data_IF_074860630996
#
_entry.id   IF_074860630996
#
_cell.length_a   1.000
_cell.length_b   1.000
_cell.length_c   1.000
_cell.angle_alpha   90.00
_cell.angle_beta   90.00
_cell.angle_gamma   90.00
#
_symmetry.space_group_name_H-M   'P 1'
#
loop_
_entity.id
_entity.type
_entity.pdbx_description
1 polymer ?
#
# COMPACT_ATOMS: atom_id res chain seq x y z
N UNK A 1 -23.21 -9.35 -12.36
CA UNK A 1 -21.54 -8.82 -12.40
C UNK A 1 -21.23 -7.56 -11.79
N UNK A 2 -20.18 -7.29 -11.43
CA UNK A 2 -19.63 -6.14 -10.98
C UNK A 2 -19.61 -5.09 -12.37
N UNK A 3 -19.37 -5.67 -13.59
CA UNK A 3 -19.68 -4.48 -14.75
C UNK A 3 -21.14 -4.30 -14.97
N UNK A 4 -21.83 -5.08 -14.45
CA UNK A 4 -23.98 -4.93 -14.61
C UNK A 4 -24.01 -3.34 -14.06
N UNK A 5 -23.16 -3.03 -13.05
CA UNK A 5 -23.18 -1.55 -12.28
C UNK A 5 -22.77 -0.74 -12.82
N UNK A 6 -21.83 -0.80 -13.81
CA UNK A 6 -20.82 0.15 -14.24
C UNK A 6 -21.39 0.55 -15.46
N UNK A 7 -21.23 1.89 -16.14
CA UNK A 7 -21.11 1.75 -17.73
C UNK A 7 -19.15 2.33 -18.29
N UNK A 8 -18.84 1.43 -19.25
CA UNK A 8 -17.65 1.63 -19.54
C UNK A 8 -18.13 2.81 -20.83
N UNK A 9 -16.88 3.93 -20.72
CA UNK A 9 -16.88 4.96 -21.16
C UNK A 9 -16.58 5.40 -22.03
N UNK A 10 -14.91 4.29 -22.28
CA UNK A 10 -14.03 4.64 -23.50
C UNK A 10 -13.19 3.36 -23.38
N UNK A 11 -12.52 3.10 -24.14
CA UNK A 11 -12.03 2.02 -23.86
C UNK A 11 -12.22 0.24 -23.69
N UNK A 12 -11.67 -0.22 -23.03
CA UNK A 12 -12.05 -2.02 -22.58
C UNK A 12 -11.97 -2.16 -21.19
N UNK A 13 -12.62 -3.44 -21.08
CA UNK A 13 -12.92 -3.44 -19.78
C UNK A 13 -11.24 -4.55 -19.75
N UNK A 14 -10.15 -5.17 -18.84
CA UNK A 14 -9.09 -5.53 -18.99
C UNK A 14 -9.55 -6.83 -19.00
N UNK A 15 -8.34 -7.09 -19.99
CA UNK A 15 -8.26 -8.96 -20.50
C UNK A 15 -7.04 -9.61 -19.92
N UNK A 16 -6.20 -8.62 -19.69
CA UNK A 16 -4.74 -9.42 -19.48
C UNK A 16 -4.37 -8.49 -17.74
N UNK A 17 -3.46 -9.32 -17.31
CA UNK A 17 -3.06 -9.21 -15.16
C UNK A 17 -2.90 -7.89 -15.53
N UNK A 18 -1.80 -6.81 -16.33
CA UNK A 18 -1.69 -5.73 -16.19
C UNK A 18 -2.31 -4.48 -16.50
N UNK A 19 -3.77 -4.78 -16.64
CA UNK A 19 -4.83 -4.05 -17.24
C UNK A 19 -5.69 -3.77 -16.39
N UNK A 20 -6.13 -2.27 -15.95
CA UNK A 20 -6.78 -1.59 -15.12
C UNK A 20 -7.99 -0.53 -15.89
N UNK A 21 -9.31 -0.61 -14.75
CA UNK A 21 -9.44 0.08 -15.18
C UNK A 21 -9.80 1.43 -14.70
N UNK A 22 -9.90 2.59 -15.08
CA UNK A 22 -10.42 4.04 -14.08
C UNK A 22 -11.91 4.03 -13.35
N UNK A 23 -11.77 4.16 -12.52
CA UNK A 23 -13.34 4.44 -11.69
C UNK A 23 -13.30 5.87 -11.89
N UNK A 24 -14.08 6.36 -12.61
CA UNK A 24 -15.04 7.41 -12.12
C UNK A 24 -16.16 7.60 -11.23
N UNK A 25 -16.09 8.80 -10.76
CA UNK A 25 -17.41 9.32 -9.60
C UNK A 25 -18.95 9.41 -10.36
N UNK A 26 -19.89 9.93 -10.12
CA UNK A 26 -21.32 9.66 -10.85
C UNK A 26 -21.02 11.30 -11.77
N UNK A 27 -20.19 12.41 -11.28
CA UNK A 27 -20.14 13.37 -12.15
C UNK A 27 -18.71 13.39 -13.15
N UNK A 28 -18.44 12.33 -13.39
CA UNK A 28 -17.36 12.23 -14.20
C UNK A 28 -15.62 12.56 -13.46
N UNK A 29 -15.58 12.70 -12.27
CA UNK A 29 -14.41 13.44 -11.79
C UNK A 29 -14.00 12.48 -10.68
N UNK A 30 -12.53 12.34 -10.57
CA UNK A 30 -11.76 11.88 -9.81
C UNK A 30 -10.93 13.15 -8.96
N UNK A 31 -10.80 12.31 -7.43
CA UNK A 31 -10.07 13.39 -6.60
C UNK A 31 -8.90 14.13 -6.71
N UNK A 32 -8.41 15.04 -6.54
CA UNK A 32 -7.01 15.64 -6.37
C UNK A 32 -5.68 14.84 -6.09
N UNK A 33 -6.24 13.68 -4.78
CA UNK A 33 -5.24 12.90 -4.04
C UNK A 33 -5.11 11.83 -5.25
N UNK A 34 -6.64 11.08 -5.80
CA UNK A 34 -6.40 9.96 -6.85
C UNK A 34 -5.81 10.66 -7.98
N UNK A 35 -5.72 11.60 -8.58
CA UNK A 35 -4.97 11.68 -9.65
C UNK A 35 -3.61 11.70 -9.47
N UNK A 36 -3.29 12.41 -8.29
CA UNK A 36 -1.61 12.63 -7.90
C UNK A 36 -1.12 11.16 -7.48
N UNK A 37 -2.03 10.13 -6.57
CA UNK A 37 -1.72 8.65 -6.54
C UNK A 37 -1.43 7.64 -8.67
N UNK A 38 -1.69 8.05 -9.07
CA UNK A 38 -2.15 7.99 -10.32
C UNK A 38 -1.21 8.45 -11.50
N UNK A 39 -0.24 9.52 -11.33
CA UNK A 39 0.74 10.27 -11.75
C UNK A 39 0.41 11.26 -12.40
N UNK A 40 -1.13 11.71 -12.79
CA UNK A 40 -1.53 12.52 -13.46
C UNK A 40 -1.03 13.64 -13.33
N UNK A 41 -0.99 13.83 -12.21
CA UNK A 41 -0.62 15.34 -11.98
C UNK A 41 0.78 15.10 -10.92
N UNK A 42 1.80 16.05 -10.95
CA UNK A 42 3.00 16.22 -10.34
C UNK A 42 2.70 16.50 -8.75
N UNK A 43 4.14 16.33 -7.51
CA UNK A 43 3.57 16.48 -6.08
C UNK A 43 3.75 17.38 -5.95
N UNK A 44 4.28 18.83 -6.87
CA UNK A 44 3.90 20.22 -7.09
C UNK A 44 2.84 20.63 -7.04
N UNK A 45 2.21 20.03 -8.30
CA UNK A 45 1.25 20.57 -8.55
C UNK A 45 -0.20 19.94 -7.43
N UNK A 46 0.41 18.96 -7.00
CA UNK A 46 -0.51 18.59 -6.11
C UNK A 46 -0.37 19.44 -4.71
N UNK A 47 0.72 19.41 -4.07
CA UNK A 47 0.47 20.79 -3.05
C UNK A 47 -0.04 22.47 -3.75
N UNK A 48 0.09 22.58 -4.66
CA UNK A 48 -0.37 24.21 -4.75
C UNK A 48 -1.87 23.98 -5.05
N UNK A 49 -2.16 22.71 -5.37
CA UNK A 49 -3.93 23.28 -5.55
C UNK A 49 -4.24 22.63 -3.99
N UNK A 50 -3.53 22.26 -2.80
CA UNK A 50 -3.96 21.92 -1.49
C UNK A 50 -3.76 23.31 -1.02
N UNK A 51 -2.59 24.02 -0.90
CA UNK A 51 -2.59 25.75 -0.76
C UNK A 51 -3.40 26.75 -1.00
N UNK A 52 -3.96 26.07 -2.64
CA UNK A 52 -5.15 27.16 -2.92
C UNK A 52 -6.57 26.88 -2.52
N UNK A 53 -6.63 25.57 -2.44
CA UNK A 53 -7.83 25.25 -1.55
C UNK A 53 -7.79 25.85 0.18
N UNK A 54 -6.98 25.52 0.64
CA UNK A 54 -6.66 25.88 2.37
C UNK A 54 -6.47 27.82 2.29
N UNK A 55 -6.63 28.43 1.37
CA UNK A 55 -6.55 29.36 1.33
C UNK A 55 -8.44 30.09 0.64
N UNK A 56 -9.14 29.09 0.45
CA UNK A 56 -9.90 29.54 -0.19
C UNK A 56 -10.66 30.10 -1.41
N UNK A 57 -9.16 29.78 -2.07
CA UNK A 57 -9.18 30.22 -3.70
C UNK A 57 -9.56 29.71 -4.76
N UNK A 58 -10.18 29.69 -5.91
CA UNK A 58 -10.70 29.46 -6.77
C UNK A 58 -9.87 28.42 -7.43
N UNK A 59 -9.76 26.70 -7.29
CA UNK A 59 -9.17 25.87 -8.38
C UNK A 59 -9.20 26.01 -9.47
N UNK A 60 -8.44 25.63 -10.57
CA UNK A 60 -9.37 25.59 -11.84
C UNK A 60 -9.14 24.19 -12.34
N UNK A 61 -10.21 24.00 -12.37
CA UNK A 61 -10.59 22.19 -12.75
C UNK A 61 -9.73 21.73 -14.06
N UNK A 62 -8.90 20.63 -12.98
CA UNK A 62 -8.23 20.24 -15.04
C UNK A 62 -8.69 19.08 -15.03
N UNK A 63 -8.69 18.64 -17.02
CA UNK A 63 -9.56 17.98 -17.42
C UNK A 63 -8.58 17.28 -18.24
N UNK A 64 -8.83 15.62 -18.70
CA UNK A 64 -8.31 15.20 -19.64
C UNK A 64 -9.13 14.26 -20.38
N UNK A 65 -8.73 14.23 -21.66
CA UNK A 65 -9.54 13.35 -22.62
C UNK A 65 -9.25 11.71 -22.11
N UNK A 66 -10.36 11.10 -22.36
CA UNK A 66 -10.54 9.38 -22.42
C UNK A 66 -9.14 8.78 -23.06
N UNK A 67 -9.38 9.37 -24.38
CA UNK A 67 -8.03 8.84 -25.10
C UNK A 67 -6.39 9.21 -24.69
N UNK A 68 -5.95 9.93 -23.64
CA UNK A 68 -5.31 10.25 -23.16
C UNK A 68 -4.88 9.92 -22.55
N UNK A 69 -6.24 9.24 -21.01
CA UNK A 69 -6.11 8.18 -20.24
C UNK A 69 -5.87 7.14 -20.70
N UNK A 70 -6.95 6.36 -21.34
CA UNK A 70 -6.52 5.28 -21.68
C UNK A 70 -4.82 4.94 -22.13
N UNK A 71 -4.27 4.62 -21.78
CA UNK A 71 -2.61 3.71 -22.48
C UNK A 71 -1.87 4.65 -21.36
N UNK A 72 -2.69 4.89 -20.28
CA UNK A 72 -1.74 6.27 -19.49
C UNK A 72 -1.04 4.74 -18.32
N UNK A 73 0.22 4.82 -17.78
CA UNK A 73 0.86 3.60 -17.57
C UNK A 73 1.24 4.07 -16.01
N UNK A 74 1.26 3.31 -14.55
CA UNK A 74 1.89 3.60 -13.64
C UNK A 74 2.63 2.19 -12.80
N UNK A 75 3.42 2.52 -11.91
CA UNK A 75 4.62 1.08 -11.40
C UNK A 75 3.67 0.44 -10.09
N UNK A 76 3.41 -0.68 -10.19
CA UNK A 76 2.64 -1.60 -8.54
C UNK A 76 4.23 -2.03 -8.24
N UNK A 77 4.57 -1.81 -7.19
CA UNK A 77 5.72 -2.38 -6.46
C UNK A 77 4.98 -3.69 -5.28
N UNK A 78 4.96 -4.16 -5.81
CA UNK A 78 4.68 -5.52 -4.64
C UNK A 78 5.11 -5.49 -3.13
N UNK A 79 4.97 -5.36 -1.97
CA UNK A 79 5.30 -5.36 -1.17
C UNK A 79 6.80 -6.49 -0.84
N UNK A 80 6.51 -7.47 -1.48
CA UNK A 80 7.68 -8.56 -1.29
C UNK A 80 9.25 -7.73 -1.78
N UNK A 81 9.33 -6.91 -2.89
CA UNK A 81 10.12 -6.24 -3.79
C UNK A 81 10.67 -5.11 -3.32
N UNK A 82 10.23 -4.81 -2.08
CA UNK A 82 10.87 -4.01 -0.70
C UNK A 82 11.92 -4.24 0.07
N UNK A 83 11.97 -5.22 -0.35
CA UNK A 83 12.94 -6.48 1.40
C UNK A 83 14.27 -6.93 0.53
N UNK A 84 15.45 -6.31 0.57
CA UNK A 84 16.65 -6.60 0.12
C UNK A 84 17.78 -7.64 0.88
N UNK A 85 18.19 -8.55 0.20
CA UNK A 85 18.64 -9.46 1.12
C UNK A 85 19.85 -8.95 1.60
N UNK A 86 20.59 -8.47 2.73
CA UNK A 86 22.18 -8.26 3.39
C UNK A 86 22.82 -9.36 3.26
N UNK A 87 24.72 -8.56 3.67
CA UNK A 87 25.16 -10.17 3.79
C UNK A 87 25.41 -11.20 4.97
N UNK A 88 24.06 -10.70 5.93
CA UNK A 88 23.98 -11.55 7.31
C UNK A 88 22.92 -12.40 6.66
N UNK A 89 22.51 -12.60 5.85
CA UNK A 89 21.03 -13.10 5.10
C UNK A 89 19.53 -12.98 5.45
N UNK A 90 20.19 -11.82 6.24
CA UNK A 90 18.38 -11.01 6.82
C UNK A 90 17.97 -10.41 5.40
N UNK A 91 16.89 -9.62 6.03
CA UNK A 91 16.42 -9.05 4.84
C UNK A 91 15.94 -6.99 5.65
N UNK A 92 16.32 -6.44 4.89
CA UNK A 92 16.21 -4.61 5.00
C UNK A 92 14.74 -4.57 4.10
N UNK A 93 14.05 -3.53 4.87
CA UNK A 93 13.01 -3.19 4.25
C UNK A 93 13.31 -2.02 3.48
N UNK A 94 13.01 -1.48 2.51
CA UNK A 94 13.58 -0.39 1.28
C UNK A 94 12.59 0.62 1.80
N UNK A 95 12.65 1.71 2.66
CA UNK A 95 11.82 2.85 3.22
C UNK A 95 11.70 3.57 1.80
N UNK A 96 10.11 4.63 2.13
CA UNK A 96 10.39 5.73 0.96
C UNK A 96 11.18 6.88 0.86
N UNK A 97 11.01 7.38 -0.25
CA UNK A 97 12.18 8.67 -0.32
C UNK A 97 13.19 8.28 -0.24
N UNK A 98 13.89 7.13 -0.77
CA UNK A 98 15.28 6.83 -0.93
C UNK A 98 15.16 6.64 -2.65
N UNK A 99 16.51 6.66 -3.29
CA UNK A 99 17.30 6.41 -3.80
C UNK A 99 17.12 4.83 -4.23
N UNK A 100 16.36 4.12 -4.22
CA UNK A 100 16.98 2.62 -3.57
C UNK A 100 15.52 2.44 -3.93
N UNK A 101 14.05 3.04 -3.52
CA UNK A 101 12.87 2.88 -3.89
C UNK A 101 12.42 3.32 -5.03
N UNK A 102 12.47 4.78 -5.78
CA UNK A 102 13.19 5.38 -7.00
C UNK A 102 13.57 3.61 -8.39
N UNK A 103 14.24 3.54 -7.50
CA UNK A 103 14.79 2.30 -8.75
C UNK A 103 13.42 0.85 -8.73
N UNK A 104 12.56 0.50 -7.40
CA UNK A 104 11.81 -0.32 -7.31
C UNK A 104 10.63 0.21 -8.33
N UNK A 105 10.35 1.45 -8.06
CA UNK A 105 9.08 1.87 -9.26
C UNK A 105 9.55 1.88 -10.37
N UNK A 106 10.88 2.03 -10.62
CA UNK A 106 11.52 1.76 -12.33
C UNK A 106 11.01 0.55 -12.72
N UNK A 107 11.64 -0.51 -11.81
CA UNK A 107 11.71 -2.11 -12.20
C UNK A 107 10.02 -2.86 -11.90
N UNK A 108 9.10 -1.98 -11.24
CA UNK A 108 7.70 -2.42 -10.81
C UNK A 108 7.12 -3.16 -11.77
N UNK A 109 6.11 -3.46 -11.66
CA UNK A 109 4.87 -4.19 -12.32
C UNK A 109 4.05 -2.85 -13.09
N UNK A 110 4.14 -3.08 -14.35
CA UNK A 110 3.66 -1.61 -15.25
C UNK A 110 2.17 -2.14 -15.75
N UNK A 111 1.33 -1.41 -14.81
CA UNK A 111 -0.06 -1.53 -15.35
C UNK A 111 -0.78 -0.09 -16.05
N UNK A 112 -1.17 -0.52 -16.92
CA UNK A 112 -1.99 0.50 -17.98
C UNK A 112 -3.53 0.57 -17.89
N UNK A 113 -4.01 1.59 -18.04
CA UNK A 113 -5.29 1.98 -17.87
C UNK A 113 -6.14 1.59 -19.46
N UNK A 114 -6.96 0.43 -19.09
CA UNK A 114 -7.25 0.01 -20.55
C UNK A 114 -8.68 0.53 -20.61
N UNK A 115 -9.41 1.02 -19.99
CA UNK A 115 -10.55 1.88 -20.27
C UNK A 115 -11.03 2.59 -18.67
N UNK A 116 -12.12 3.57 -19.27
CA UNK A 116 -12.84 4.44 -18.13
C UNK A 116 -14.22 3.64 -17.82
N UNK A 117 -14.50 3.44 -16.33
CA UNK A 117 -15.86 3.16 -16.44
C UNK A 117 -16.31 4.44 -14.96
N UNK A 118 -17.70 4.05 -15.18
CA UNK A 118 -18.34 4.72 -14.25
C UNK A 118 -19.93 4.27 -13.84
N UNK A 119 -20.22 4.48 -12.29
CA UNK A 119 -21.32 3.88 -11.69
C UNK A 119 -22.44 4.09 -12.50
N UNK A 120 -23.45 2.95 -12.68
CA UNK A 120 -24.95 3.69 -13.61
C UNK A 120 -25.64 4.12 -12.19
N UNK A 121 -26.79 5.33 -13.08
CA UNK A 121 -27.03 6.05 -12.01
C UNK A 121 -27.99 5.49 -11.33
N UNK A 122 -28.58 4.54 -11.61
CA UNK A 122 -29.76 3.24 -10.99
C UNK A 122 -29.39 1.87 -10.33
N UNK A 123 -27.62 2.30 -10.16
CA UNK A 123 -26.96 1.22 -10.01
C UNK A 123 -26.97 0.87 -8.24
N UNK A 124 -28.18 -0.06 -7.85
CA UNK A 124 -28.05 -0.11 -6.24
C UNK A 124 -26.89 -0.71 -5.60
N UNK A 125 -25.71 -1.24 -6.01
CA UNK A 125 -24.72 -1.85 -5.83
C UNK A 125 -23.71 -1.21 -6.72
N UNK A 126 -22.86 -0.25 -7.03
CA UNK A 126 -21.60 0.37 -7.17
C UNK A 126 -20.83 -0.07 -6.31
N UNK A 127 -19.61 -0.79 -6.02
CA UNK A 127 -19.33 -0.93 -4.85
C UNK A 127 -18.07 -0.82 -4.82
N UNK A 128 -17.45 -0.22 -5.69
CA UNK A 128 -15.75 -0.04 -6.52
C UNK A 128 -15.97 1.76 -5.66
N UNK A 129 -15.20 1.29 -4.77
CA UNK A 129 -14.73 3.08 -4.02
C UNK A 129 -13.19 3.46 -4.40
N UNK A 130 -12.60 3.01 -4.69
CA UNK A 130 -11.67 3.12 -5.53
C UNK A 130 -10.64 3.76 -6.92
N UNK A 131 -9.63 4.65 -7.09
CA UNK A 131 -9.75 5.48 -8.38
C UNK A 131 -9.74 4.69 -9.75
N UNK A 132 -9.28 3.09 -8.92
CA UNK A 132 -8.93 2.15 -10.18
C UNK A 132 -9.24 0.66 -9.72
N UNK A 133 -9.35 -0.08 -10.57
CA UNK A 133 -10.29 -1.41 -10.65
C UNK A 133 -9.35 -2.29 -11.10
N UNK A 134 -9.20 -3.75 -11.08
CA UNK A 134 -8.66 -4.64 -11.88
C UNK A 134 -9.31 -6.33 -11.26
N UNK A 135 -8.83 -7.20 -12.31
CA UNK A 135 -9.67 -8.28 -12.24
C UNK A 135 -8.61 -9.45 -11.10
N UNK A 136 -9.24 -10.13 -10.51
CA UNK A 136 -8.35 -11.43 -9.90
C UNK A 136 -7.35 -12.04 -10.98
N UNK A 137 -6.72 -11.71 -12.06
CA UNK A 137 -5.78 -12.00 -12.75
C UNK A 137 -4.67 -11.07 -12.30
N UNK A 138 -4.63 -9.75 -12.12
CA UNK A 138 -3.23 -8.64 -10.87
C UNK A 138 -3.45 -9.51 -9.56
N UNK A 139 -4.51 -9.87 -9.24
CA UNK A 139 -4.20 -10.53 -7.60
C UNK A 139 -3.13 -12.00 -8.13
N UNK A 140 -3.89 -13.07 -8.69
CA UNK A 140 -2.76 -13.84 -9.19
C UNK A 140 -1.56 -13.73 -9.29
N UNK A 141 -1.44 -12.84 -10.20
CA UNK A 141 0.03 -12.33 -10.45
C UNK A 141 1.04 -12.15 -9.25
N UNK A 142 -0.03 -11.19 -8.47
CA UNK A 142 0.64 -10.43 -8.03
C UNK A 142 1.17 -11.12 -6.52
N UNK A 143 0.12 -12.32 -5.83
CA UNK A 143 0.40 -13.54 -4.81
C UNK A 143 1.66 -14.56 -5.77
N UNK A 144 1.62 -14.69 -6.90
CA UNK A 144 2.35 -15.60 -7.49
C UNK A 144 4.17 -15.44 -7.38
N UNK A 145 4.19 -13.76 -7.90
CA UNK A 145 5.38 -13.07 -7.61
C UNK A 145 6.14 -12.79 -6.29
N UNK A 146 4.84 -12.43 -5.41
CA UNK A 146 4.99 -12.62 -3.87
C UNK A 146 5.46 -13.91 -3.82
N UNK A 147 5.04 -14.82 -3.59
CA UNK A 147 5.66 -16.31 -3.29
C UNK A 147 6.77 -16.60 -3.83
N UNK A 148 7.03 -16.13 -5.10
CA UNK A 148 9.03 -16.33 -5.40
C UNK A 148 9.71 -15.60 -5.43
N UNK A 149 9.20 -14.52 -3.93
CA UNK A 149 10.04 -13.39 -3.83
C UNK A 149 11.40 -14.41 -2.75
N UNK A 150 12.55 -13.45 -2.97
CA UNK A 150 14.07 -13.88 -2.17
C UNK A 150 13.04 -14.44 -0.27
N UNK A 151 12.65 -13.02 0.14
CA UNK A 151 12.09 -12.75 1.38
C UNK A 151 11.05 -14.09 1.66
N UNK A 152 10.24 -14.07 0.99
CA UNK A 152 9.00 -15.16 1.42
C UNK A 152 9.99 -16.95 1.13
N UNK A 153 11.32 -16.89 -0.06
CA UNK A 153 11.65 -18.12 -0.16
C UNK A 153 12.42 -18.31 0.97
N UNK A 154 13.19 -17.61 1.80
CA UNK A 154 13.74 -18.22 2.50
C UNK A 154 12.88 -17.79 4.18
N UNK A 155 11.96 -17.34 4.14
CA UNK A 155 11.07 -17.27 5.49
C UNK A 155 10.52 -18.88 5.44
N UNK A 156 10.35 -19.27 3.94
CA UNK A 156 9.45 -20.57 4.39
C UNK A 156 10.50 -21.99 4.13
N UNK A 157 11.77 -21.41 4.15
CA UNK A 157 12.72 -22.25 4.44
C UNK A 157 13.69 -22.76 5.48
N UNK A 158 13.23 -21.69 6.77
CA UNK A 158 13.48 -21.08 7.98
C UNK A 158 12.35 -20.59 8.68
N UNK A 159 11.32 -21.52 8.59
CA UNK A 159 10.35 -21.18 9.39
C UNK A 159 9.76 -20.30 11.05
N UNK A 160 10.74 -21.31 11.50
CA UNK A 160 10.93 -20.81 13.09
C UNK A 160 12.03 -19.54 13.49
N UNK A 161 12.60 -18.98 12.51
CA UNK A 161 13.36 -17.79 12.31
C UNK A 161 12.62 -16.49 11.35
N UNK A 162 12.70 -15.60 11.81
CA UNK A 162 12.53 -14.58 11.45
C UNK A 162 13.59 -13.46 10.30
N UNK A 163 13.46 -13.82 8.92
CA UNK A 163 14.63 -13.25 8.06
C UNK A 163 14.46 -11.99 8.20
N UNK A 164 13.65 -10.91 8.72
CA UNK A 164 13.78 -9.61 8.89
C UNK A 164 14.61 -9.49 9.82
N UNK A 165 15.09 -10.08 10.83
CA UNK A 165 15.84 -9.91 11.55
C UNK A 165 16.88 -11.00 12.41
N UNK A 166 16.73 -12.05 12.18
CA UNK A 166 17.17 -13.19 12.34
C UNK A 166 17.26 -13.33 13.76
N UNK A 167 15.92 -13.67 14.49
CA UNK A 167 15.55 -13.95 15.41
C UNK A 167 14.30 -15.32 15.66
N UNK A 168 14.29 -16.13 16.80
CA UNK A 168 13.89 -17.03 16.49
C UNK A 168 11.92 -16.39 17.11
N UNK A 169 10.90 -16.88 16.33
CA UNK A 169 9.68 -16.11 17.01
C UNK A 169 9.51 -17.11 18.24
N UNK A 170 9.67 -18.06 18.35
CA UNK A 170 9.77 -18.27 19.89
C UNK A 170 10.97 -18.77 20.64
N UNK A 171 11.49 -17.73 21.32
CA UNK A 171 12.75 -17.96 22.20
C UNK A 171 12.41 -19.06 23.48
N UNK A 172 13.13 -20.08 23.26
CA UNK A 172 13.04 -21.28 24.11
C UNK A 172 13.12 -21.66 25.44
N UNK A 173 13.55 -19.87 26.09
CA UNK A 173 13.48 -19.38 27.75
C UNK A 173 13.62 -18.39 27.82
N UNK A 174 13.55 -17.99 29.15
CA UNK A 174 12.60 -16.43 29.13
C UNK A 174 14.60 -15.64 29.20
N UNK A 175 15.59 -16.36 29.40
CA UNK A 175 16.97 -15.51 29.45
C UNK A 175 17.00 -14.97 27.77
N UNK A 176 16.95 -16.20 26.88
CA UNK A 176 17.03 -15.72 25.22
C UNK A 176 15.98 -14.94 24.96
N UNK A 177 15.14 -14.52 25.54
CA UNK A 177 13.72 -13.57 25.18
C UNK A 177 14.66 -11.88 25.31
N UNK A 178 15.34 -12.60 26.97
CA UNK A 178 15.95 -11.30 27.35
C UNK A 178 17.04 -10.89 26.27
N UNK A 179 17.97 -11.48 26.22
CA UNK A 179 18.88 -11.20 25.43
C UNK A 179 18.55 -10.93 23.49
N UNK A 180 17.35 -11.72 23.25
CA UNK A 180 16.82 -11.13 21.82
C UNK A 180 16.39 -9.98 22.06
N UNK A 181 15.54 -9.67 23.27
CA UNK A 181 15.37 -8.16 23.19
C UNK A 181 16.06 -7.46 23.03
N UNK A 182 17.78 -7.75 23.84
CA UNK A 182 18.68 -6.81 23.67
C UNK A 182 19.59 -6.38 22.51
N UNK A 183 19.55 -7.75 21.35
CA UNK A 183 20.24 -8.03 20.51
C UNK A 183 19.51 -6.99 19.46
N UNK A 184 18.03 -6.84 19.31
CA UNK A 184 17.05 -6.44 18.76
C UNK A 184 16.58 -4.60 18.73
N UNK A 185 17.00 -4.48 20.34
CA UNK A 185 17.38 -3.03 20.63
C UNK A 185 18.39 -2.48 20.13
N UNK A 186 19.84 -3.31 20.33
CA UNK A 186 21.11 -2.82 19.74
C UNK A 186 20.90 -2.35 18.20
N UNK A 187 20.22 -3.56 17.27
CA UNK A 187 20.06 -3.03 15.60
C UNK A 187 19.33 -1.66 15.43
N UNK A 188 18.44 -1.68 16.46
CA UNK A 188 17.65 -0.52 16.17
C UNK A 188 18.37 1.14 15.99
N UNK A 189 17.74 1.32 14.79
CA UNK A 189 18.30 3.25 15.10
C UNK A 189 17.42 4.19 16.23
N UNK A 190 18.19 5.17 16.31
CA UNK A 190 18.42 6.17 17.41
C UNK A 190 16.47 6.56 17.19
N UNK A 191 15.91 7.21 16.25
CA UNK A 191 14.78 7.39 15.93
C UNK A 191 13.77 6.60 16.44
N UNK A 192 14.01 5.32 15.75
CA UNK A 192 12.88 3.87 16.20
C UNK A 192 12.79 3.53 17.90
N UNK A 193 14.62 3.74 18.43
CA UNK A 193 14.24 3.42 19.83
C UNK A 193 13.67 4.31 20.54
N UNK A 194 13.80 5.42 20.42
CA UNK A 194 13.09 6.49 20.68
C UNK A 194 10.98 6.59 20.99
N UNK A 195 10.97 6.26 19.29
CA UNK A 195 9.48 5.88 19.42
C UNK A 195 9.20 4.34 19.91
N UNK A 196 9.57 3.38 20.17
CA UNK A 196 9.50 2.40 21.07
C UNK A 196 9.55 2.62 22.17
N UNK A 197 10.41 3.08 22.92
CA UNK A 197 10.58 3.69 24.00
C UNK A 197 8.74 4.65 24.50
N UNK A 198 8.30 5.73 23.51
CA UNK A 198 7.41 5.82 23.80
C UNK A 198 6.14 5.55 23.91
N UNK A 199 5.97 4.55 22.81
CA UNK A 199 5.45 3.84 23.41
C UNK A 199 5.12 2.45 24.30
N UNK A 200 5.91 2.06 24.75
CA UNK A 200 6.15 1.48 26.18
C UNK A 200 5.67 2.22 27.56
N UNK A 201 6.15 3.48 26.99
CA UNK A 201 5.97 4.08 28.06
C UNK A 201 4.06 4.32 28.31
N UNK A 202 3.53 4.49 27.00
CA UNK A 202 2.22 4.89 26.86
C UNK A 202 1.54 3.72 27.47
N UNK A 203 1.70 2.49 27.31
CA UNK A 203 1.40 1.36 27.74
C UNK A 203 1.52 0.74 29.07
N UNK A 204 2.57 0.98 29.41
CA UNK A 204 2.69 1.15 31.22
C UNK A 204 2.04 2.65 31.89
N UNK A 205 1.78 3.57 31.20
CA UNK A 205 0.55 4.68 31.72
C UNK A 205 -0.82 3.50 32.00
N UNK A 206 -1.27 2.71 30.74
CA UNK A 206 -2.25 2.94 30.62
C UNK A 206 -2.73 1.31 31.77
N UNK A 207 -1.85 0.35 32.56
CA UNK A 207 -1.80 -0.30 32.92
C UNK A 207 -1.75 0.10 34.45
N UNK A 208 -1.15 1.09 34.51
CA UNK A 208 -1.13 1.78 35.91
C UNK A 208 -2.65 2.81 36.26
N UNK A 209 -3.26 3.05 35.36
CA UNK A 209 -4.45 3.82 35.31
C UNK A 209 -5.77 2.81 35.55
N UNK A 210 -5.49 1.41 35.30
CA UNK A 210 -6.69 0.58 35.64
C UNK A 210 -7.96 0.54 34.56
N UNK A 211 -7.34 1.24 33.00
CA UNK A 211 -8.36 1.36 32.11
C UNK A 211 -7.95 0.00 31.48
N UNK A 212 -8.98 -1.24 31.90
CA UNK A 212 -9.32 -2.10 31.00
C UNK A 212 -10.00 -1.75 29.87
N UNK A 213 -9.34 -2.15 28.58
CA UNK A 213 -9.99 -2.17 27.23
C UNK A 213 -10.71 -3.83 27.22
N UNK A 214 -11.33 -3.79 27.82
CA UNK A 214 -12.48 -5.25 27.01
C UNK A 214 -13.02 -4.81 25.77
N UNK A 215 -12.19 -5.11 24.82
CA UNK A 215 -12.63 -5.02 23.52
C UNK A 215 -12.06 -6.43 22.87
N UNK A 216 -12.96 -7.19 22.08
CA UNK A 216 -12.49 -7.86 21.56
C UNK A 216 -12.05 -8.12 20.08
N UNK A 217 -10.69 -8.22 19.75
CA UNK A 217 -9.96 -7.90 18.86
C UNK A 217 -10.53 -8.44 17.32
N UNK A 218 -11.68 -9.21 17.78
CA UNK A 218 -12.61 -9.80 16.28
C UNK A 218 -13.04 -7.97 15.49
N UNK A 219 -13.74 -7.48 17.20
CA UNK A 219 -14.73 -6.34 16.75
C UNK A 219 -13.85 -4.93 16.08
N UNK A 220 -12.74 -4.64 15.32
CA UNK A 220 -12.21 -3.68 15.05
C UNK A 220 -11.88 -4.18 13.55
N UNK A 221 -12.17 -5.18 12.80
CA UNK A 221 -12.82 -5.35 11.72
C UNK A 221 -14.31 -4.74 10.69
N UNK A 222 -15.02 -3.76 11.61
CA UNK A 222 -16.26 -3.40 11.27
C UNK A 222 -16.43 -1.85 11.73
N UNK A 223 -15.68 -1.38 10.54
CA UNK A 223 -15.73 0.25 10.79
C UNK A 223 -15.22 0.92 9.22
#
# INVERSE_FOLDING_TARGET
>A
MVTDSYDLLYGAWPEEYNQVVLVLDENNSLSTASLYQLGLISAQQYLEIQEQIADGAEVTPLSWDYETICGHTFSLVPASDRYTEKEDGTFAYTADGTPQQEQLVKNGITLTISGVIRPKTDAANATISTPVAYTSQLTDYVIEHTNASAVVTAQEETPEINVLNGMEFEAPSQEEKIEDAKTYLSSMGVSDKAAMFQMIQYYLAQEQTGVKFSGDPSQLSQG
#
